data_IF_202996191587
#
_entry.id   IF_202996191587
#
_cell.length_a   1.000
_cell.length_b   1.000
_cell.length_c   1.000
_cell.angle_alpha   90.00
_cell.angle_beta   90.00
_cell.angle_gamma   90.00
#
_symmetry.space_group_name_H-M   'P 1'
#
loop_
_entity.id
_entity.type
_entity.pdbx_description
1 polymer ?
#
# COMPACT_ATOMS: atom_id res chain seq x y z
N UNK A 1 -29.51 6.54 12.57
CA UNK A 1 -29.61 5.04 12.99
C UNK A 1 -28.34 4.81 14.08
N UNK A 2 -29.23 4.41 15.18
CA UNK A 2 -28.94 3.84 16.47
C UNK A 2 -27.01 3.12 16.40
N UNK A 3 -26.24 3.40 17.10
CA UNK A 3 -24.74 2.81 17.06
C UNK A 3 -25.12 1.35 17.58
N UNK A 4 -24.76 -0.32 16.70
CA UNK A 4 -24.73 -1.10 17.36
C UNK A 4 -23.57 -1.22 18.44
N UNK A 5 -24.05 -2.14 19.41
CA UNK A 5 -23.28 -1.73 20.88
C UNK A 5 -22.69 -3.49 20.81
N UNK A 6 -21.43 -3.51 21.78
CA UNK A 6 -21.14 -4.62 22.10
C UNK A 6 -21.90 -6.12 22.40
N UNK A 7 -23.09 -5.44 23.43
CA UNK A 7 -24.24 -6.18 23.41
C UNK A 7 -25.31 -6.48 22.42
N UNK A 8 -24.80 -5.92 21.60
CA UNK A 8 -25.82 -6.52 20.03
C UNK A 8 -25.02 -6.99 18.89
N UNK A 9 -23.63 -7.26 18.95
CA UNK A 9 -22.78 -8.37 18.29
C UNK A 9 -23.15 -9.87 18.56
N UNK A 10 -23.42 -10.55 17.31
CA UNK A 10 -23.81 -11.77 17.42
C UNK A 10 -22.84 -12.96 17.48
N UNK A 11 -21.93 -13.01 18.34
CA UNK A 11 -20.73 -14.45 18.71
C UNK A 11 -21.15 -15.88 18.22
N UNK A 12 -20.68 -16.50 17.67
CA UNK A 12 -20.78 -17.82 17.64
C UNK A 12 -21.24 -18.61 18.83
N UNK A 13 -22.23 -19.25 18.98
CA UNK A 13 -22.72 -19.54 20.27
C UNK A 13 -21.79 -21.09 21.17
N UNK A 14 -20.88 -21.72 19.74
CA UNK A 14 -20.45 -22.73 20.39
C UNK A 14 -19.32 -22.13 20.62
N UNK A 15 -18.46 -21.46 20.49
CA UNK A 15 -17.04 -21.05 20.36
C UNK A 15 -16.81 -19.55 21.26
N UNK A 16 -17.90 -18.80 21.32
CA UNK A 16 -17.44 -17.23 21.50
C UNK A 16 -17.04 -16.62 21.24
N UNK A 17 -16.76 -16.56 19.84
CA UNK A 17 -15.59 -15.80 19.03
C UNK A 17 -17.08 -15.32 17.98
N UNK A 18 -15.98 -14.01 17.53
CA UNK A 18 -16.57 -13.34 16.15
C UNK A 18 -15.22 -13.17 15.38
N UNK A 19 -15.69 -13.45 14.15
CA UNK A 19 -14.82 -13.04 12.62
C UNK A 19 -14.11 -11.21 12.49
N UNK A 20 -12.92 -11.06 12.54
CA UNK A 20 -12.69 -9.72 12.47
C UNK A 20 -11.81 -9.57 11.20
N UNK A 21 -12.14 -9.09 10.13
CA UNK A 21 -11.62 -8.63 9.21
C UNK A 21 -10.98 -7.34 9.35
N UNK A 22 -9.58 -7.27 8.87
CA UNK A 22 -9.16 -5.91 9.33
C UNK A 22 -8.26 -5.46 7.95
N UNK A 23 -8.79 -4.11 7.62
CA UNK A 23 -8.50 -3.55 6.51
C UNK A 23 -7.42 -2.15 6.89
N UNK A 24 -6.34 -2.06 6.30
CA UNK A 24 -5.88 -0.92 6.40
C UNK A 24 -6.49 0.71 6.21
N UNK A 25 -7.09 1.41 7.17
CA UNK A 25 -7.61 2.68 6.94
C UNK A 25 -6.59 3.67 5.87
N UNK A 26 -5.52 3.88 5.38
CA UNK A 26 -4.98 4.72 4.24
C UNK A 26 -4.80 3.65 3.12
N UNK A 27 -4.49 2.83 2.67
CA UNK A 27 -4.15 2.05 1.79
C UNK A 27 -6.04 1.29 1.09
N UNK A 28 -6.70 1.08 2.20
CA UNK A 28 -7.89 -0.01 1.72
C UNK A 28 -7.50 -1.21 1.56
N UNK A 29 -6.34 -1.86 1.80
CA UNK A 29 -5.94 -2.80 1.63
C UNK A 29 -6.56 -3.86 2.90
N UNK A 30 -7.18 -5.10 2.51
CA UNK A 30 -7.38 -6.22 3.41
C UNK A 30 -6.28 -6.83 4.01
N UNK A 31 -5.75 -6.58 5.25
CA UNK A 31 -4.95 -7.31 5.84
C UNK A 31 -5.09 -8.98 6.71
N UNK A 32 -5.90 -8.96 7.32
CA UNK A 32 -6.30 -10.15 7.69
C UNK A 32 -7.29 -10.20 8.21
N UNK A 33 -7.82 -11.72 8.81
CA UNK A 33 -9.08 -12.22 9.24
C UNK A 33 -8.06 -12.65 10.69
N UNK A 34 -8.91 -12.38 11.69
CA UNK A 34 -8.76 -13.24 12.89
C UNK A 34 -10.09 -13.71 13.67
N UNK A 35 -10.03 -14.09 14.79
CA UNK A 35 -11.10 -14.10 15.37
C UNK A 35 -10.61 -13.24 16.64
N UNK A 36 -12.03 -12.77 17.51
CA UNK A 36 -11.97 -12.05 18.81
C UNK A 36 -13.43 -12.50 19.64
N UNK A 37 -13.13 -12.98 20.59
CA UNK A 37 -13.82 -12.96 21.95
C UNK A 37 -14.24 -11.95 22.07
N UNK A 38 -15.70 -11.75 23.04
CA UNK A 38 -16.27 -10.36 23.84
C UNK A 38 -15.07 -9.90 24.55
N UNK A 39 -14.37 -10.19 25.15
CA UNK A 39 -12.74 -9.29 25.92
C UNK A 39 -12.57 -8.82 24.65
N UNK A 40 -11.55 -9.42 23.83
CA UNK A 40 -10.62 -9.11 22.93
C UNK A 40 -11.34 -7.79 22.09
N UNK A 41 -12.89 -7.56 21.47
CA UNK A 41 -13.48 -6.54 20.76
C UNK A 41 -13.59 -5.11 22.15
N UNK A 42 -14.10 -5.74 22.95
CA UNK A 42 -14.20 -4.51 24.20
C UNK A 42 -13.13 -3.82 24.89
N UNK A 43 -11.43 -5.15 25.38
CA UNK A 43 -10.35 -4.39 25.44
C UNK A 43 -9.58 -3.42 23.75
N UNK A 44 -10.22 -3.90 22.40
CA UNK A 44 -9.55 -3.53 21.09
C UNK A 44 -10.36 -1.99 21.47
N UNK A 45 -11.75 -1.75 21.79
CA UNK A 45 -12.81 -0.43 21.54
C UNK A 45 -11.98 0.74 21.90
N UNK A 46 -11.62 0.13 23.80
CA UNK A 46 -11.32 0.89 24.97
C UNK A 46 -9.43 1.23 24.93
N UNK A 47 -8.84 0.19 24.43
CA UNK A 47 -7.44 0.69 23.89
C UNK A 47 -6.96 1.07 22.47
N UNK A 48 -8.00 1.07 21.82
CA UNK A 48 -7.61 1.27 20.28
C UNK A 48 -6.18 0.43 19.51
N UNK A 49 -6.16 -0.75 20.21
CA UNK A 49 -5.22 -1.15 19.97
C UNK A 49 -5.47 -3.08 19.59
N UNK A 50 -5.35 -3.46 18.21
CA UNK A 50 -5.72 -4.53 17.46
C UNK A 50 -5.75 -5.61 18.62
N UNK A 51 -6.48 -6.36 19.08
CA UNK A 51 -6.65 -7.45 19.92
C UNK A 51 -7.66 -9.18 19.32
N UNK A 52 -6.94 -10.08 19.58
CA UNK A 52 -7.60 -10.59 18.82
C UNK A 52 -7.08 -11.98 19.89
N UNK A 53 -8.12 -13.49 19.75
CA UNK A 53 -8.03 -14.46 20.05
C UNK A 53 -7.51 -15.28 19.25
N UNK A 54 -6.49 -16.36 19.98
CA UNK A 54 -6.10 -17.24 18.73
C UNK A 54 -6.63 -18.77 19.32
N UNK A 55 -7.58 -19.40 17.84
CA UNK A 55 -7.70 -20.64 18.39
C UNK A 55 -6.89 -21.65 19.02
N UNK A 56 -5.85 -21.50 18.29
CA UNK A 56 -4.42 -22.72 18.78
C UNK A 56 -4.45 -22.52 19.73
N UNK A 57 -4.06 -21.63 20.80
CA UNK A 57 -3.25 -21.14 21.98
C UNK A 57 -4.46 -21.23 23.10
N UNK A 58 -5.88 -20.84 22.88
CA UNK A 58 -6.83 -20.69 23.59
C UNK A 58 -6.74 -18.94 24.21
N UNK A 59 -6.00 -18.34 23.61
CA UNK A 59 -5.88 -16.78 24.66
C UNK A 59 -5.45 -15.66 23.85
N UNK A 60 -5.81 -14.60 24.05
CA UNK A 60 -5.94 -13.67 23.54
C UNK A 60 -4.56 -12.90 23.31
N UNK A 61 -4.48 -12.17 22.15
CA UNK A 61 -2.86 -11.34 21.88
C UNK A 61 -3.50 -10.19 21.24
N UNK A 62 -2.31 -9.20 21.42
CA UNK A 62 -2.67 -7.65 20.64
C UNK A 62 -1.69 -7.85 19.86
N UNK A 63 -2.08 -7.71 18.48
CA UNK A 63 -1.07 -7.25 17.07
C UNK A 63 0.08 -6.82 17.73
N UNK A 64 1.14 -7.66 17.16
CA UNK A 64 2.67 -6.76 17.17
C UNK A 64 2.79 -6.21 18.42
N UNK A 65 2.13 -6.79 19.54
CA UNK A 65 3.22 -6.79 21.22
C UNK A 65 4.33 -7.12 20.99
N UNK A 66 4.73 -8.61 20.59
CA UNK A 66 6.28 -9.58 20.18
C UNK A 66 7.08 -8.50 19.10
N UNK A 67 6.25 -8.59 17.77
CA UNK A 67 7.24 -7.99 16.62
C UNK A 67 7.12 -6.84 16.46
N UNK A 68 6.56 -5.43 17.99
CA UNK A 68 6.18 -4.18 16.69
C UNK A 68 5.52 -4.05 15.85
N UNK A 69 5.01 -4.97 15.19
CA UNK A 69 4.18 -4.76 13.73
C UNK A 69 2.81 -4.30 14.06
N UNK A 70 2.25 -3.21 14.74
CA UNK A 70 1.16 -3.08 15.59
C UNK A 70 -0.01 -2.11 14.71
N UNK A 71 -1.21 -2.64 14.95
CA UNK A 71 -2.49 -2.17 14.32
C UNK A 71 -2.97 -1.38 15.32
N UNK A 72 -2.92 0.02 15.30
CA UNK A 72 -3.90 0.92 15.72
C UNK A 72 -5.30 1.40 14.93
N UNK A 73 -6.31 0.71 16.12
CA UNK A 73 -7.64 0.53 15.15
C UNK A 73 -8.20 2.05 15.54
N UNK A 74 -8.50 2.49 14.34
CA UNK A 74 -8.97 4.10 14.07
C UNK A 74 -10.48 3.80 14.45
N UNK A 75 -11.07 2.70 13.31
CA UNK A 75 -12.39 2.53 13.25
C UNK A 75 -13.24 1.15 13.50
N UNK A 76 -14.34 0.89 13.96
CA UNK A 76 -14.54 -0.37 14.25
C UNK A 76 -16.55 -0.33 13.56
N UNK A 77 -16.23 -1.48 12.50
CA UNK A 77 -18.00 -1.43 11.89
C UNK A 77 -18.58 -3.20 12.06
N UNK A 78 -19.66 -2.99 12.63
CA UNK A 78 -20.45 -4.57 12.18
C UNK A 78 -20.83 -4.51 10.97
N UNK A 79 -21.25 -5.72 10.56
CA UNK A 79 -21.66 -5.79 9.30
C UNK A 79 -23.69 -5.86 9.60
N UNK A 80 -24.24 -6.41 8.43
CA UNK A 80 -25.64 -5.83 8.50
C UNK A 80 -26.39 -6.73 9.55
N UNK A 81 -25.98 -7.60 9.67
CA UNK A 81 -26.42 -8.34 11.01
C UNK A 81 -25.86 -8.93 12.17
N UNK A 82 -24.13 -8.35 12.18
CA UNK A 82 -23.94 -8.03 13.77
C UNK A 82 -23.12 -8.95 13.67
N UNK A 83 -22.72 -10.18 12.66
CA UNK A 83 -22.06 -11.42 12.74
C UNK A 83 -20.54 -11.08 12.07
N UNK A 84 -20.04 -10.07 12.01
CA UNK A 84 -18.97 -10.33 11.31
C UNK A 84 -18.03 -8.70 11.71
N UNK A 85 -16.96 -8.22 12.20
CA UNK A 85 -15.99 -6.97 12.47
C UNK A 85 -15.07 -6.14 10.99
N UNK A 86 -15.54 -5.68 10.92
CA UNK A 86 -14.48 -4.87 10.18
C UNK A 86 -13.46 -3.95 11.15
N UNK A 87 -12.14 -4.04 11.77
CA UNK A 87 -11.45 -3.13 12.19
C UNK A 87 -10.31 -2.53 10.86
N UNK A 88 -10.47 -1.23 10.86
CA UNK A 88 -9.79 -0.50 10.20
C UNK A 88 -8.37 0.31 10.96
N UNK A 89 -7.74 -0.04 10.55
CA UNK A 89 -6.01 -0.11 11.30
C UNK A 89 -5.62 1.01 10.57
N UNK A 90 -4.25 1.31 11.34
CA UNK A 90 -3.27 1.95 10.88
C UNK A 90 -1.85 1.17 11.46
N UNK A 91 -1.84 0.05 10.25
CA UNK A 91 -0.56 -0.85 10.35
C UNK A 91 0.55 0.05 10.37
N UNK A 92 1.33 -0.96 11.32
CA UNK A 92 2.79 -0.47 11.27
C UNK A 92 3.90 -1.85 10.89
N UNK A 93 4.56 -1.62 9.62
CA UNK A 93 5.42 -2.74 9.19
C UNK A 93 4.63 -4.01 9.04
N UNK A 94 5.09 -4.84 8.37
CA UNK A 94 3.82 -5.96 7.70
C UNK A 94 3.09 -6.91 8.74
N UNK A 95 1.50 -6.44 8.16
CA UNK A 95 0.64 -7.58 9.22
C UNK A 95 0.73 -8.72 8.83
N UNK A 96 1.61 -9.75 8.16
CA UNK A 96 1.86 -10.96 7.76
C UNK A 96 2.99 -11.84 8.77
N UNK A 97 3.40 -12.78 9.20
CA UNK A 97 4.45 -13.62 9.56
C UNK A 97 5.84 -13.42 9.04
N UNK A 98 5.24 -13.57 7.35
CA UNK A 98 6.18 -14.07 6.47
C UNK A 98 6.68 -12.70 6.03
N UNK A 99 6.20 -11.82 6.43
CA UNK A 99 7.19 -10.43 6.02
C UNK A 99 6.24 -9.62 4.78
N UNK A 100 5.06 -10.04 4.50
CA UNK A 100 4.52 -9.32 3.54
C UNK A 100 3.51 -8.82 4.13
N UNK A 101 3.21 -7.59 3.65
CA UNK A 101 2.09 -6.41 3.86
C UNK A 101 0.58 -7.07 4.34
N UNK A 102 -0.18 -7.88 3.90
CA UNK A 102 -1.16 -8.30 3.70
C UNK A 102 -1.16 -9.91 3.84
N UNK A 103 -1.58 -10.81 4.23
CA UNK A 103 -2.13 -12.32 4.14
C UNK A 103 -2.69 -12.72 3.01
N UNK A 104 -3.14 -12.01 2.34
CA UNK A 104 -4.05 -11.89 1.04
C UNK A 104 -3.07 -12.32 -0.08
N UNK A 105 -1.94 -12.74 -0.44
CA UNK A 105 -0.72 -12.39 -0.94
C UNK A 105 -0.72 -13.44 -1.95
N UNK A 106 -1.40 -14.23 -1.74
CA UNK A 106 -1.38 -15.19 -2.76
C UNK A 106 -2.53 -15.80 -3.69
N UNK A 107 -2.51 -15.24 -4.66
CA UNK A 107 -3.52 -15.33 -5.85
C UNK A 107 -4.60 -16.93 -5.85
N UNK A 108 -5.16 -16.94 -6.14
CA UNK A 108 -6.14 -18.55 -6.46
C UNK A 108 -6.81 -18.46 -7.91
N UNK A 109 -6.51 -17.48 -7.98
CA UNK A 109 -7.36 -17.25 -9.78
C UNK A 109 -6.22 -16.14 -10.65
N UNK A 110 -5.42 -16.94 -11.67
CA UNK A 110 -4.44 -16.30 -12.45
C UNK A 110 -5.59 -15.76 -13.89
N UNK A 111 -6.33 -14.84 -13.66
CA UNK A 111 -6.96 -14.31 -14.45
C UNK A 111 -6.10 -13.01 -14.86
N UNK A 112 -6.05 -13.02 -16.65
CA UNK A 112 -4.65 -12.63 -17.01
C UNK A 112 -4.60 -10.96 -16.71
N UNK A 113 -3.22 -10.23 -16.29
CA UNK A 113 -2.83 -9.40 -16.69
C UNK A 113 -3.27 -8.45 -15.06
N UNK A 114 -2.90 -8.58 -13.80
CA UNK A 114 -3.67 -7.71 -12.68
C UNK A 114 -4.16 -6.44 -13.03
N UNK A 115 -5.50 -6.41 -12.41
CA UNK A 115 -5.72 -5.14 -12.54
C UNK A 115 -5.06 -4.19 -11.85
N UNK A 116 -3.92 -4.16 -11.65
CA UNK A 116 -2.82 -3.35 -10.67
C UNK A 116 -2.61 -1.63 -11.02
N UNK A 117 -3.29 -1.55 -9.59
CA UNK A 117 -2.98 -0.21 -9.25
C UNK A 117 -2.15 0.33 -9.92
N UNK A 118 -1.80 1.96 -10.09
CA UNK A 118 -0.68 2.56 -10.45
C UNK A 118 0.33 2.07 -9.82
N UNK A 119 0.60 2.10 -8.63
CA UNK A 119 1.50 1.92 -7.87
C UNK A 119 2.16 0.44 -7.57
N UNK A 120 1.30 -0.78 -8.06
CA UNK A 120 1.64 -2.12 -8.22
C UNK A 120 2.43 -2.18 -9.56
N UNK A 121 1.62 -1.68 -10.50
CA UNK A 121 2.58 -1.75 -12.32
C UNK A 121 3.97 -0.61 -11.56
N UNK A 122 4.03 0.65 -11.28
CA UNK A 122 5.65 1.36 -10.96
C UNK A 122 6.54 0.44 -10.40
N UNK A 123 6.36 -0.73 -8.99
CA UNK A 123 6.71 -1.59 -8.40
C UNK A 123 6.85 -2.20 -9.48
N UNK A 124 6.84 -2.97 -10.03
CA UNK A 124 7.22 -3.98 -10.69
C UNK A 124 8.17 -3.66 -11.76
N UNK A 125 7.60 -2.11 -12.22
CA UNK A 125 8.33 -1.39 -13.41
C UNK A 125 9.98 -0.82 -12.99
N UNK A 126 10.10 -0.66 -11.54
CA UNK A 126 11.18 -0.38 -10.84
C UNK A 126 12.12 -1.60 -10.26
N UNK A 127 11.18 -2.92 -9.99
CA UNK A 127 12.34 -4.22 -10.02
C UNK A 127 12.74 -4.88 -11.47
N UNK A 128 12.04 -4.41 -12.66
CA UNK A 128 12.49 -4.46 -14.19
C UNK A 128 13.64 -3.83 -14.20
N UNK A 129 13.55 -2.58 -14.07
CA UNK A 129 14.51 -1.57 -14.69
C UNK A 129 15.89 -1.95 -13.61
N UNK A 130 15.81 -2.19 -12.28
CA UNK A 130 16.72 -2.74 -11.52
C UNK A 130 17.60 -4.15 -11.75
N UNK A 131 17.17 -5.08 -12.21
CA UNK A 131 17.40 -6.18 -12.41
C UNK A 131 18.10 -6.11 -13.81
N UNK A 132 17.59 -4.97 -15.10
CA UNK A 132 18.41 -4.77 -15.82
C UNK A 132 19.47 -3.99 -16.07
N UNK A 133 19.57 -2.87 -14.94
CA UNK A 133 20.71 -2.18 -14.46
C UNK A 133 21.78 -3.68 -13.81
N UNK A 134 21.33 -4.66 -13.47
CA UNK A 134 22.34 -5.34 -12.64
C UNK A 134 22.68 -6.07 -13.80
N UNK A 135 22.05 -6.87 -14.92
CA UNK A 135 22.23 -7.99 -15.76
C UNK A 135 22.98 -7.53 -17.16
N UNK A 136 22.34 -6.22 -17.12
CA UNK A 136 23.17 -5.47 -18.15
C UNK A 136 22.50 -6.45 -20.04
N UNK A 137 21.52 -6.63 -20.03
CA UNK A 137 20.94 -7.77 -21.32
C UNK A 137 20.99 -7.65 -22.58
N UNK A 138 21.77 -8.34 -23.44
CA UNK A 138 21.68 -7.69 -25.01
C UNK A 138 20.69 -6.83 -25.27
N UNK A 139 20.44 -6.15 -26.05
CA UNK A 139 19.43 -5.63 -27.00
C UNK A 139 17.73 -4.90 -26.23
N UNK A 140 18.42 -5.07 -24.44
CA UNK A 140 17.77 -4.27 -23.46
C UNK A 140 17.90 -2.37 -23.86
N UNK A 141 16.55 -1.59 -23.71
CA UNK A 141 16.27 -0.41 -23.56
C UNK A 141 17.21 0.10 -22.26
N UNK A 142 16.85 -0.44 -21.16
CA UNK A 142 17.65 0.35 -19.86
C UNK A 142 18.89 -0.16 -20.30
N UNK A 143 19.68 -1.53 -20.83
CA UNK A 143 20.74 -1.30 -21.07
C UNK A 143 21.44 -0.12 -21.54
N UNK A 144 20.81 0.51 -22.87
CA UNK A 144 21.25 1.24 -23.73
C UNK A 144 21.25 2.58 -23.13
N UNK A 145 20.21 3.20 -22.49
CA UNK A 145 20.11 4.02 -21.27
C UNK A 145 21.22 4.37 -20.55
N UNK A 146 21.28 3.19 -19.58
CA UNK A 146 22.11 3.29 -19.05
C UNK A 146 23.78 3.72 -19.67
N UNK A 147 24.10 3.02 -20.76
CA UNK A 147 25.49 3.21 -21.52
C UNK A 147 25.56 4.84 -21.63
N UNK A 148 24.18 5.20 -21.91
CA UNK A 148 24.19 6.70 -22.41
C UNK A 148 24.50 7.53 -21.10
N UNK A 149 24.58 6.93 -19.92
CA UNK A 149 24.68 7.98 -18.90
C UNK A 149 23.59 8.69 -18.20
N UNK A 150 23.40 9.45 -17.04
CA UNK A 150 22.31 10.02 -16.29
C UNK A 150 22.06 11.22 -17.07
N UNK A 151 23.08 12.06 -18.13
CA UNK A 151 22.50 13.46 -18.79
C UNK A 151 21.68 12.64 -19.71
N UNK A 152 21.68 12.10 -20.12
CA UNK A 152 21.02 10.98 -21.29
C UNK A 152 19.18 10.88 -20.77
N UNK A 153 19.38 10.27 -19.60
CA UNK A 153 17.95 10.21 -18.73
C UNK A 153 17.00 11.31 -18.59
N UNK A 154 17.98 12.53 -17.96
CA UNK A 154 17.37 13.40 -17.45
C UNK A 154 16.93 13.91 -18.63
N UNK A 155 17.66 14.30 -19.76
CA UNK A 155 17.36 14.78 -21.14
C UNK A 155 15.91 14.17 -21.59
N UNK A 156 15.67 13.00 -21.29
CA UNK A 156 14.18 12.36 -21.48
C UNK A 156 13.52 12.85 -20.98
N UNK A 157 13.34 13.03 -19.80
CA UNK A 157 12.74 13.58 -18.15
C UNK A 157 12.39 14.68 -19.30
N UNK A 158 13.13 15.79 -19.49
CA UNK A 158 12.43 16.80 -19.88
C UNK A 158 11.72 16.94 -21.32
N UNK A 159 11.69 16.06 -22.62
CA UNK A 159 11.35 15.47 -22.89
C UNK A 159 9.56 15.26 -23.27
N UNK A 160 9.80 14.14 -22.31
CA UNK A 160 8.25 13.58 -22.06
C UNK A 160 7.24 14.56 -21.09
N UNK A 161 8.27 15.06 -19.99
CA UNK A 161 7.50 16.51 -18.81
C UNK A 161 7.14 17.46 -20.06
N UNK A 162 7.93 17.82 -21.35
CA UNK A 162 7.13 18.81 -22.81
C UNK A 162 5.90 18.21 -23.28
N UNK A 163 5.81 17.34 -23.47
CA UNK A 163 4.49 15.73 -24.44
C UNK A 163 3.41 15.81 -22.94
N UNK A 164 3.76 15.44 -22.12
CA UNK A 164 2.39 15.76 -21.20
C UNK A 164 2.06 17.20 -20.81
N UNK A 165 2.52 18.27 -21.11
CA UNK A 165 2.17 19.58 -20.86
C UNK A 165 1.14 19.91 -22.40
N UNK A 166 1.84 19.31 -23.54
CA UNK A 166 0.97 19.36 -25.00
C UNK A 166 0.09 18.83 -24.87
N UNK A 167 -0.37 17.26 -24.32
CA UNK A 167 -1.20 16.26 -24.67
C UNK A 167 -2.08 16.95 -23.66
N UNK A 168 -1.97 17.00 -22.06
CA UNK A 168 -2.99 17.90 -21.05
C UNK A 168 -3.77 19.16 -21.88
N UNK A 169 -2.93 20.18 -22.50
CA UNK A 169 -3.37 21.60 -22.93
C UNK A 169 -4.44 21.01 -24.06
N UNK A 170 -4.36 20.01 -25.04
CA UNK A 170 -4.37 19.51 -26.32
C UNK A 170 -5.94 18.62 -26.18
N UNK A 171 -6.24 18.36 -24.44
CA UNK A 171 -7.16 17.48 -23.91
C UNK A 171 -7.13 15.86 -24.42
N UNK A 172 -6.05 15.52 -25.12
CA UNK A 172 -5.85 14.18 -25.56
C UNK A 172 -5.62 12.95 -24.23
N UNK A 173 -6.30 12.52 -24.00
CA UNK A 173 -6.94 11.62 -22.74
C UNK A 173 -5.77 10.22 -23.28
N UNK A 174 -5.74 9.92 -24.23
CA UNK A 174 -5.00 8.79 -24.75
C UNK A 174 -3.17 9.44 -24.92
N UNK A 175 -3.20 10.47 -25.50
CA UNK A 175 -1.65 11.07 -25.71
C UNK A 175 -1.29 10.85 -24.37
N UNK A 176 -2.17 11.81 -23.50
CA UNK A 176 -1.76 11.99 -21.89
C UNK A 176 -1.40 10.78 -21.17
N UNK A 177 -2.36 9.73 -21.33
CA UNK A 177 -1.41 8.63 -20.19
C UNK A 177 -0.91 8.09 -21.02
N UNK A 178 0.12 8.05 -22.63
CA UNK A 178 0.78 7.49 -23.11
C UNK A 178 2.48 8.49 -22.88
N UNK A 179 1.80 9.83 -22.66
CA UNK A 179 3.43 10.30 -22.14
C UNK A 179 3.21 10.64 -20.94
N UNK A 180 2.64 10.37 -19.75
CA UNK A 180 2.64 10.28 -18.32
C UNK A 180 3.33 8.65 -17.81
N UNK A 181 2.72 7.70 -18.49
CA UNK A 181 3.23 6.53 -18.59
C UNK A 181 5.25 6.85 -18.70
N UNK A 182 6.04 7.08 -20.42
CA UNK A 182 6.88 7.40 -20.47
C UNK A 182 7.83 8.32 -19.23
N UNK A 183 7.12 9.68 -19.14
CA UNK A 183 7.68 10.74 -18.05
C UNK A 183 7.46 9.55 -16.88
N UNK A 184 7.09 8.33 -16.12
CA UNK A 184 7.14 7.80 -14.54
C UNK A 184 8.48 6.91 -15.42
N UNK A 185 8.65 5.95 -16.34
CA UNK A 185 9.32 5.32 -16.57
C UNK A 185 10.95 6.08 -16.64
N UNK A 186 11.10 6.79 -17.11
CA UNK A 186 12.14 7.58 -17.30
C UNK A 186 12.84 8.02 -15.85
N UNK A 187 11.64 8.58 -14.98
CA UNK A 187 12.05 9.35 -13.41
C UNK A 187 12.40 7.44 -13.00
N UNK A 188 11.09 6.51 -12.64
CA UNK A 188 11.83 5.37 -12.54
C UNK A 188 13.18 4.92 -12.44
N UNK A 189 13.67 5.35 -13.93
CA UNK A 189 14.95 4.73 -14.03
C UNK A 189 16.07 5.57 -13.59
N UNK A 190 15.92 6.94 -13.58
CA UNK A 190 17.01 7.64 -12.99
C UNK A 190 17.10 8.02 -11.61
N UNK A 191 15.88 7.43 -10.76
CA UNK A 191 15.72 6.98 -9.57
C UNK A 191 16.43 5.97 -8.74
N UNK A 192 16.34 4.86 -9.73
CA UNK A 192 17.20 3.80 -9.85
C UNK A 192 18.86 3.68 -9.98
N UNK A 193 19.25 4.42 -10.83
CA UNK A 193 20.73 5.12 -11.51
C UNK A 193 21.39 5.72 -9.89
N UNK A 194 20.42 6.30 -9.12
CA UNK A 194 21.05 7.01 -7.99
C UNK A 194 20.73 6.15 -6.46
N UNK A 195 20.18 5.31 -6.91
CA UNK A 195 19.84 4.42 -5.40
C UNK A 195 18.85 4.84 -4.68
N UNK A 196 17.49 5.77 -5.27
CA UNK A 196 16.13 6.43 -5.10
C UNK A 196 15.51 5.14 -5.12
N UNK A 197 14.75 4.64 -4.23
CA UNK A 197 13.03 3.27 -4.33
C UNK A 197 11.94 4.59 -4.53
N UNK A 198 11.26 3.61 -4.85
CA UNK A 198 9.61 3.89 -4.52
C UNK A 198 9.70 3.76 -3.24
N UNK A 199 9.59 3.08 -2.58
CA UNK A 199 9.49 3.58 -0.99
C UNK A 199 9.83 4.78 -0.24
N UNK A 200 10.65 5.35 -0.85
CA UNK A 200 11.92 6.52 -0.26
C UNK A 200 10.45 8.21 -1.07
N UNK A 201 10.46 7.93 -2.31
CA UNK A 201 9.28 8.50 -2.68
C UNK A 201 7.70 8.54 -2.02
N UNK A 202 7.56 7.53 -1.88
CA UNK A 202 5.81 7.26 -1.26
C UNK A 202 6.14 7.80 0.05
N UNK A 203 7.40 7.54 1.20
CA UNK A 203 7.48 8.18 1.90
C UNK A 203 7.22 9.84 2.11
N UNK A 204 8.06 10.49 1.35
CA UNK A 204 7.93 11.83 1.03
C UNK A 204 6.41 12.16 0.39
N UNK A 205 5.95 11.89 -0.51
CA UNK A 205 4.36 11.59 -0.48
C UNK A 205 3.41 11.65 0.44
N UNK A 206 3.88 10.48 1.22
CA UNK A 206 2.80 10.33 2.19
C UNK A 206 2.99 11.71 3.38
N UNK A 207 4.62 11.70 3.84
CA UNK A 207 4.46 12.96 5.07
C UNK A 207 3.48 14.47 4.17
N UNK A 208 3.23 14.57 2.90
CA UNK A 208 2.57 15.84 2.41
C UNK A 208 0.97 15.67 2.23
N UNK A 209 0.74 14.33 2.14
CA UNK A 209 -1.09 13.72 2.34
C UNK A 209 -1.56 14.44 3.47
N UNK A 210 -2.59 15.07 3.18
CA UNK A 210 -3.43 15.74 4.38
C UNK A 210 -3.11 16.90 4.79
N UNK A 211 -1.74 17.83 4.17
CA UNK A 211 -1.17 19.16 4.50
C UNK A 211 -1.75 19.86 3.38
N UNK A 212 -2.78 20.81 3.71
CA UNK A 212 -2.79 21.88 2.88
C UNK A 212 -1.84 22.83 2.63
N UNK A 213 -1.01 23.26 1.57
CA UNK A 213 -0.39 24.46 1.47
C UNK A 213 0.93 24.18 1.68
N UNK A 214 1.44 23.47 0.79
CA UNK A 214 2.60 23.12 0.53
C UNK A 214 3.63 24.54 0.13
N UNK A 215 4.29 25.21 0.96
CA UNK A 215 5.46 26.13 0.91
C UNK A 215 6.31 24.86 1.37
N UNK A 216 7.08 24.02 0.24
CA UNK A 216 8.87 23.91 0.72
C UNK A 216 9.45 25.08 0.78
N UNK A 217 10.97 24.59 1.48
CA UNK A 217 11.79 25.51 2.05
C UNK A 217 12.32 26.27 0.24
N UNK A 218 11.89 27.21 0.51
CA UNK A 218 12.58 28.42 -1.07
C UNK A 218 14.23 28.98 -0.68
N UNK A 219 14.70 27.76 -0.91
CA UNK A 219 16.08 27.75 -1.12
C UNK A 219 16.46 28.84 -2.48
N UNK A 220 16.85 30.00 -2.16
CA UNK A 220 17.12 31.16 -2.89
C UNK A 220 18.65 30.82 -3.72
N UNK A 221 18.76 30.31 -5.05
CA UNK A 221 20.28 29.93 -5.68
C UNK A 221 19.80 30.06 -7.19
#
# INVERSE_FOLDING_TARGET
MTALTLDSLKFDPQTGLIPVVTQDARSGAVLMQAWADRAAVARTLDTREATYWSRSRGEQWVKGATSGHTQQVVDVQADCDGDSLLYRVVQTGPACHTGAYSCYHQPLLTTGAPQAGLDDTLDRVYATITERLATLPENSYVARLHAGGLDRVLKKISEESGEVLLAAKNADRAELATEVADLLFHTLFAMAEVGVSPADVAAVLQEREGRTGLKGPKEVG
#
